data_IF_033296416205
#
_entry.id   IF_033296416205
#
_cell.length_a   1.000
_cell.length_b   1.000
_cell.length_c   1.000
_cell.angle_alpha   90.00
_cell.angle_beta   90.00
_cell.angle_gamma   90.00
#
_symmetry.space_group_name_H-M   'P 1'
#
loop_
_entity.id
_entity.type
_entity.pdbx_description
1 polymer ?
#
# COMPACT_ATOMS: atom_id res chain seq x y z
N UNK A 1 -12.30 -11.94 2.09
CA UNK A 1 -11.59 -13.02 1.57
C UNK A 1 -10.49 -12.62 2.81
N UNK A 2 -10.08 -14.10 3.45
CA UNK A 2 -8.97 -14.09 4.33
C UNK A 2 -7.21 -13.95 4.15
N UNK A 3 -7.16 -13.07 5.20
CA UNK A 3 -5.62 -12.73 4.77
C UNK A 3 -4.66 -13.34 5.58
N UNK A 4 -3.79 -14.43 5.09
CA UNK A 4 -2.87 -15.64 5.31
C UNK A 4 -1.59 -15.00 5.54
N UNK A 5 -0.75 -15.71 6.72
CA UNK A 5 0.40 -14.90 7.45
C UNK A 5 1.40 -15.59 5.66
N UNK A 6 1.25 -15.02 4.81
CA UNK A 6 1.87 -15.40 3.35
C UNK A 6 2.89 -14.05 2.89
N UNK A 7 3.82 -14.79 2.16
CA UNK A 7 4.36 -13.29 1.26
C UNK A 7 3.59 -11.90 1.05
N UNK A 8 3.59 -11.27 0.80
CA UNK A 8 3.04 -10.16 -0.09
C UNK A 8 2.48 -11.04 -1.74
N UNK A 9 3.71 -11.86 -2.54
CA UNK A 9 3.63 -11.93 -3.71
C UNK A 9 2.55 -12.99 -3.53
N UNK A 10 2.35 -13.99 -2.48
CA UNK A 10 1.97 -14.61 -2.65
C UNK A 10 -0.19 -14.30 -2.63
N UNK A 11 -0.28 -14.09 -1.74
CA UNK A 11 -1.45 -13.25 -1.64
C UNK A 11 -2.10 -12.51 -2.56
N UNK A 12 -0.82 -11.67 -3.31
CA UNK A 12 -1.30 -11.18 -4.95
C UNK A 12 -1.50 -11.84 -5.86
N UNK A 13 -0.62 -12.96 -5.96
CA UNK A 13 -0.19 -14.22 -6.89
C UNK A 13 -2.37 -14.69 -6.69
N UNK A 14 -2.59 -15.39 -5.82
CA UNK A 14 -4.16 -15.74 -5.66
C UNK A 14 -5.10 -14.82 -6.10
N UNK A 15 -4.91 -13.29 -6.14
CA UNK A 15 -5.69 -12.44 -6.23
C UNK A 15 -5.50 -11.55 -7.61
N UNK A 16 -4.34 -12.42 -8.51
CA UNK A 16 -4.16 -11.90 -9.78
C UNK A 16 -3.17 -10.37 -9.69
N UNK A 17 -2.50 -10.23 -8.39
CA UNK A 17 -1.69 -9.29 -8.54
C UNK A 17 -0.07 -9.55 -8.42
N UNK A 18 0.64 -9.17 -8.91
CA UNK A 18 2.32 -9.27 -9.16
C UNK A 18 2.94 -8.04 -9.21
N UNK A 19 4.30 -7.87 -8.68
CA UNK A 19 4.94 -6.85 -8.80
C UNK A 19 4.83 -6.30 -10.61
N UNK A 20 5.16 -5.05 -10.91
CA UNK A 20 5.00 -4.64 -12.20
C UNK A 20 6.52 -4.45 -12.09
N UNK A 21 7.46 -3.97 -11.21
CA UNK A 21 8.74 -3.90 -11.67
C UNK A 21 9.50 -4.91 -12.27
N UNK A 22 10.35 -5.14 -13.16
CA UNK A 22 11.04 -5.88 -13.85
C UNK A 22 11.96 -6.85 -12.87
N UNK A 23 12.36 -5.70 -12.12
CA UNK A 23 14.09 -6.19 -10.99
C UNK A 23 13.40 -6.92 -9.54
N UNK A 24 11.85 -6.63 -9.82
CA UNK A 24 11.42 -7.23 -8.13
C UNK A 24 12.23 -8.27 -7.55
N UNK A 25 11.59 -9.41 -8.35
CA UNK A 25 12.31 -10.69 -8.29
C UNK A 25 13.69 -11.22 -8.18
N UNK A 26 14.21 -10.02 -8.94
CA UNK A 26 16.01 -10.40 -8.89
C UNK A 26 16.21 -10.07 -6.99
N UNK A 27 15.93 -9.30 -6.69
CA UNK A 27 16.51 -8.42 -5.51
C UNK A 27 15.53 -8.90 -3.95
N UNK A 28 15.22 -10.19 -4.18
CA UNK A 28 14.10 -10.63 -2.91
C UNK A 28 15.60 -10.90 -1.70
N UNK A 29 15.07 -10.08 -0.35
CA UNK A 29 16.26 -10.58 0.24
C UNK A 29 17.16 -9.44 0.66
N UNK A 30 17.21 -8.23 -0.15
CA UNK A 30 17.81 -7.28 -0.21
C UNK A 30 16.94 -5.75 -0.40
N UNK A 31 17.75 -4.79 0.61
CA UNK A 31 17.30 -3.34 -0.35
C UNK A 31 17.70 -3.30 -1.86
N UNK A 32 17.16 -2.36 -2.40
CA UNK A 32 16.91 -2.03 -3.92
C UNK A 32 15.94 -0.89 -4.24
N UNK A 33 17.07 0.15 -5.09
CA UNK A 33 15.97 1.46 -4.87
C UNK A 33 15.52 0.88 -6.62
N UNK A 34 14.13 1.04 -6.29
CA UNK A 34 13.08 0.36 -7.51
C UNK A 34 12.75 1.90 -8.04
N UNK A 35 12.60 2.14 -9.52
CA UNK A 35 11.85 3.09 -10.55
C UNK A 35 10.60 2.90 -11.03
N UNK A 36 9.88 3.32 -10.48
CA UNK A 36 8.26 2.96 -10.83
C UNK A 36 8.51 4.01 -12.82
N UNK A 37 7.66 3.80 -13.53
CA UNK A 37 7.51 4.12 -14.50
C UNK A 37 6.24 4.41 -15.25
N UNK A 38 5.51 4.02 -14.22
CA UNK A 38 4.05 5.32 -14.38
C UNK A 38 3.05 4.54 -15.42
N UNK A 39 3.78 3.47 -15.46
CA UNK A 39 2.59 2.28 -16.60
C UNK A 39 2.01 1.44 -16.00
N UNK A 40 0.73 1.76 -15.37
CA UNK A 40 0.13 0.75 -14.30
C UNK A 40 -1.10 -0.19 -15.06
N UNK A 41 -0.57 -1.24 -14.76
CA UNK A 41 -0.91 -2.28 -15.62
C UNK A 41 -2.25 -2.81 -14.31
N UNK A 42 -3.27 -3.77 -14.36
CA UNK A 42 -4.01 -4.25 -13.45
C UNK A 42 -3.47 -5.49 -12.96
N UNK A 43 -3.87 -5.75 -11.16
CA UNK A 43 -3.28 -6.76 -10.64
C UNK A 43 -1.82 -6.62 -10.93
N UNK A 44 -1.56 -5.21 -10.64
CA UNK A 44 0.29 -5.61 -10.68
C UNK A 44 0.28 -4.07 -9.52
N UNK A 45 1.32 -4.40 -8.54
CA UNK A 45 1.97 -2.96 -7.97
C UNK A 45 3.39 -2.24 -8.07
N UNK A 46 3.54 -1.51 -7.85
CA UNK A 46 4.80 -0.61 -8.08
C UNK A 46 5.07 -0.15 -7.15
N UNK A 47 6.46 0.09 -7.18
CA UNK A 47 7.20 0.45 -6.40
C UNK A 47 8.42 1.52 -6.43
N UNK A 48 8.33 2.44 -5.91
CA UNK A 48 9.49 3.71 -6.27
C UNK A 48 10.31 3.63 -4.99
N UNK A 49 11.66 4.11 -5.05
CA UNK A 49 12.89 4.24 -3.97
C UNK A 49 12.66 3.52 -3.32
N UNK A 50 13.30 3.24 -2.23
CA UNK A 50 13.92 2.43 -1.87
C UNK A 50 13.28 1.25 -0.84
N UNK A 51 13.42 -0.05 -0.80
CA UNK A 51 12.38 -0.87 -0.22
C UNK A 51 13.13 -2.08 -0.28
N UNK A 52 13.13 -2.92 0.91
CA UNK A 52 13.50 -4.42 1.21
C UNK A 52 12.98 -5.06 0.82
N UNK A 53 12.84 -6.00 -0.17
CA UNK A 53 12.12 -6.55 -0.61
C UNK A 53 12.41 -8.30 0.31
N UNK A 54 11.73 -8.76 1.38
CA UNK A 54 11.43 -9.55 1.97
C UNK A 54 10.59 -10.37 1.59
N UNK A 55 10.81 -11.70 1.93
CA UNK A 55 9.83 -12.83 1.43
C UNK A 55 8.53 -12.72 1.76
N UNK A 56 8.60 -12.62 2.81
CA UNK A 56 7.05 -12.47 3.66
C UNK A 56 6.63 -11.15 3.36
N UNK A 57 6.97 -9.90 3.12
CA UNK A 57 6.75 -8.56 3.20
C UNK A 57 7.47 -7.94 2.12
N UNK A 58 6.93 -6.32 1.81
CA UNK A 58 7.76 -5.62 1.80
C UNK A 58 8.11 -4.68 2.47
N UNK A 59 9.16 -4.18 2.91
CA UNK A 59 9.43 -3.31 3.71
C UNK A 59 10.23 -1.96 3.56
N UNK A 60 9.78 -0.75 3.86
CA UNK A 60 10.46 0.74 4.16
C UNK A 60 11.89 0.55 4.11
N UNK A 61 12.67 1.32 3.39
CA UNK A 61 13.93 1.29 3.57
C UNK A 61 14.44 2.55 3.58
N UNK A 62 13.60 3.96 3.98
CA UNK A 62 13.96 5.15 4.08
C UNK A 62 14.79 5.67 4.93
N UNK A 63 15.46 7.02 4.66
CA UNK A 63 16.11 7.73 5.78
C UNK A 63 15.49 8.76 6.34
N UNK A 64 14.69 9.31 5.16
CA UNK A 64 13.98 11.11 5.07
C UNK A 64 12.65 10.35 4.38
N UNK A 65 11.06 10.76 4.91
CA UNK A 65 10.11 11.28 4.09
C UNK A 65 10.24 11.54 2.41
N UNK A 66 9.55 11.12 1.55
CA UNK A 66 10.15 11.65 0.27
C UNK A 66 8.94 11.66 -0.91
N UNK A 67 8.48 12.15 -1.63
CA UNK A 67 7.61 11.78 -2.44
C UNK A 67 7.58 10.71 -3.54
N UNK A 68 9.40 10.69 -4.10
CA UNK A 68 9.62 9.42 -4.37
C UNK A 68 9.63 7.75 -4.03
N UNK A 69 9.47 7.68 -2.60
CA UNK A 69 9.19 6.37 -2.09
C UNK A 69 7.93 5.97 -2.03
N UNK A 70 7.46 5.25 -2.38
CA UNK A 70 6.19 4.29 -2.03
C UNK A 70 5.53 3.34 -2.94
N UNK A 71 5.05 2.63 -2.49
CA UNK A 71 4.21 1.81 -3.00
C UNK A 71 2.97 2.34 -4.01
N UNK A 72 2.38 1.76 -5.27
CA UNK A 72 1.22 2.55 -5.73
C UNK A 72 0.72 1.09 -6.86
N UNK A 73 -0.44 1.00 -6.72
CA UNK A 73 -1.43 0.45 -7.53
C UNK A 73 -2.83 0.77 -8.15
N UNK A 74 -2.66 0.19 -9.45
CA UNK A 74 -4.09 0.15 -9.86
C UNK A 74 -5.08 -0.63 -9.55
N UNK A 75 -6.56 0.19 -9.00
CA UNK A 75 -7.17 -0.86 -8.37
C UNK A 75 -8.84 -1.37 -8.96
N UNK A 76 -9.90 -1.62 -8.80
CA UNK A 76 -10.93 -1.67 -9.12
C UNK A 76 -12.10 -2.52 -7.77
N UNK A 77 -12.30 -1.66 -7.42
CA UNK A 77 -13.07 -2.08 -5.86
C UNK A 77 -13.52 -1.23 -5.41
N UNK A 78 -14.68 -1.14 -4.40
CA UNK A 78 -15.33 -0.13 -3.54
C UNK A 78 -14.42 0.11 -2.10
N UNK A 79 -13.79 -0.62 -1.54
CA UNK A 79 -12.90 -0.67 -0.50
C UNK A 79 -11.33 -1.32 -0.57
N UNK A 80 -10.69 -0.90 0.07
CA UNK A 80 -9.35 -1.56 0.05
C UNK A 80 -8.90 -1.53 1.61
N UNK A 81 -8.02 -2.23 1.92
CA UNK A 81 -7.63 -2.64 3.34
C UNK A 81 -6.29 -3.25 3.03
N UNK A 82 -4.58 -2.94 3.80
CA UNK A 82 -3.85 -3.07 4.16
C UNK A 82 -3.47 -3.70 4.98
N UNK A 83 -2.61 -4.65 5.52
CA UNK A 83 -2.12 -5.54 6.64
C UNK A 83 -0.71 -4.97 6.47
N UNK A 84 -0.30 -4.18 7.54
CA UNK A 84 0.56 -3.48 8.20
C UNK A 84 1.04 -3.90 9.19
N UNK A 85 2.59 -4.11 9.76
CA UNK A 85 3.09 -3.56 11.05
C UNK A 85 4.20 -2.58 10.54
N UNK A 86 5.11 -2.43 11.82
CA UNK A 86 6.13 -1.21 11.77
C UNK A 86 6.89 -1.96 13.31
N UNK A 87 8.25 -1.56 13.28
CA UNK A 87 9.04 -1.48 14.20
C UNK A 87 8.80 -0.43 15.49
N UNK A 88 8.47 0.89 15.05
CA UNK A 88 7.96 1.72 16.23
C UNK A 88 6.99 2.11 15.26
N UNK A 89 6.06 3.09 16.01
CA UNK A 89 4.53 3.45 15.32
C UNK A 89 4.94 5.11 14.35
N UNK A 90 4.63 4.36 13.37
CA UNK A 90 5.10 4.95 12.02
C UNK A 90 3.87 5.52 11.61
N UNK A 91 3.90 6.72 10.61
CA UNK A 91 2.59 7.22 9.67
C UNK A 91 2.78 6.63 8.22
N UNK A 92 1.80 6.36 7.00
CA UNK A 92 2.05 6.12 6.09
C UNK A 92 0.87 6.76 5.36
N UNK A 93 1.61 7.79 4.64
CA UNK A 93 0.15 8.74 4.00
C UNK A 93 -0.60 8.02 2.64
N UNK A 94 -1.52 8.58 2.91
CA UNK A 94 -2.32 7.23 1.66
C UNK A 94 -3.18 8.47 0.32
N UNK A 95 -3.12 8.22 -0.51
CA UNK A 95 -3.27 9.27 -1.91
C UNK A 95 -4.56 8.47 -2.22
N UNK A 96 -4.98 9.05 -3.15
CA UNK A 96 -5.78 8.39 -4.39
C UNK A 96 -5.69 9.33 -5.80
N UNK A 97 -5.17 8.85 -6.67
CA UNK A 97 -5.40 9.63 -8.40
C UNK A 97 -4.59 10.53 -8.19
N UNK A 98 -3.42 10.48 -6.94
CA UNK A 98 -2.33 11.51 -6.98
C UNK A 98 -2.39 12.43 -5.74
N UNK A 99 -3.78 12.56 -5.32
CA UNK A 99 -4.36 13.65 -4.32
C UNK A 99 -4.61 13.22 -2.65
N UNK A 100 -4.10 13.78 -2.02
CA UNK A 100 -4.90 13.50 -0.68
C UNK A 100 -6.66 12.78 -0.59
N UNK A 101 -6.58 11.84 -0.14
CA UNK A 101 -7.95 11.45 0.15
C UNK A 101 -8.81 12.55 0.71
N UNK A 102 -10.23 12.71 0.33
CA UNK A 102 -11.08 13.51 1.04
C UNK A 102 -12.06 12.35 2.04
N UNK A 103 -12.56 13.02 2.62
CA UNK A 103 -13.30 12.53 4.00
C UNK A 103 -14.48 10.97 3.12
N UNK A 104 -14.84 11.64 2.48
CA UNK A 104 -15.97 10.56 1.79
C UNK A 104 -14.77 9.12 1.17
N UNK A 105 -13.86 8.93 0.75
CA UNK A 105 -13.05 8.48 0.60
C UNK A 105 -12.22 7.31 1.57
N UNK A 106 -12.06 8.08 2.74
CA UNK A 106 -11.54 7.50 3.47
C UNK A 106 -11.37 6.63 4.32
N UNK A 107 -10.84 5.44 4.54
CA UNK A 107 -11.50 3.98 5.47
C UNK A 107 -10.98 4.84 6.94
N UNK A 108 -11.27 3.46 7.69
CA UNK A 108 -11.65 3.77 8.70
C UNK A 108 -10.51 4.28 9.63
N UNK A 109 -9.64 3.88 9.29
CA UNK A 109 -7.88 3.92 10.30
C UNK A 109 -7.51 4.91 9.16
N UNK A 110 -7.88 5.99 8.11
CA UNK A 110 -7.43 7.29 7.86
C UNK A 110 -8.03 8.44 8.46
N UNK A 111 -6.62 9.41 9.17
CA UNK A 111 -6.76 10.45 9.83
C UNK A 111 -6.07 11.80 8.72
N UNK A 112 -6.50 12.67 8.76
CA UNK A 112 -6.34 13.87 8.42
C UNK A 112 -5.08 15.09 9.38
N UNK A 113 -4.33 15.23 8.73
CA UNK A 113 -3.69 16.41 9.49
C UNK A 113 -4.41 17.73 9.50
N UNK A 114 -3.81 19.09 10.01
CA UNK A 114 -4.30 20.24 10.06
C UNK A 114 -4.61 20.83 8.15
N UNK A 115 -3.31 20.39 7.48
CA UNK A 115 -3.37 20.61 6.24
C UNK A 115 -3.81 19.81 5.10
N UNK A 116 -4.93 18.68 5.61
CA UNK A 116 -5.43 18.01 4.70
C UNK A 116 -4.94 16.46 4.59
N UNK A 117 -3.47 16.43 5.05
CA UNK A 117 -2.61 15.35 4.70
C UNK A 117 -3.54 13.76 4.97
N UNK A 118 -4.06 12.91 4.20
CA UNK A 118 -4.44 11.73 4.75
C UNK A 118 -3.47 11.33 4.85
N UNK A 119 -3.38 10.10 6.21
CA UNK A 119 -2.30 8.93 6.33
C UNK A 119 -3.05 8.00 7.48
N UNK A 120 -2.45 7.07 7.90
CA UNK A 120 -2.74 6.05 9.02
C UNK A 120 -1.71 5.59 9.61
N UNK A 121 -1.73 5.42 10.89
CA UNK A 121 -0.69 5.66 11.56
C UNK A 121 -0.49 4.09 11.76
N UNK A 122 0.42 3.53 11.98
CA UNK A 122 0.72 2.06 12.42
C UNK A 122 1.53 1.87 13.54
N UNK A 123 0.68 1.46 14.29
CA UNK A 123 1.04 1.18 16.15
C UNK A 123 1.30 -0.14 15.99
N UNK A 124 0.52 -1.08 15.60
CA UNK A 124 0.13 -2.45 15.99
C UNK A 124 0.31 -3.21 14.42
N UNK A 125 0.51 -4.69 14.45
CA UNK A 125 0.40 -5.61 13.21
C UNK A 125 -1.35 -5.64 13.03
N UNK A 126 -1.87 -5.26 12.30
CA UNK A 126 -3.15 -5.52 12.01
C UNK A 126 -3.21 -5.15 10.26
N UNK A 127 -4.57 -5.32 10.46
CA UNK A 127 -5.22 -4.59 9.05
C UNK A 127 -5.94 -3.37 9.35
N UNK A 128 -5.50 -2.61 8.43
CA UNK A 128 -5.80 -1.58 8.42
C UNK A 128 -6.82 -0.35 6.95
N UNK A 129 -7.82 -0.23 7.49
CA UNK A 129 -8.83 0.37 6.33
C UNK A 129 -8.38 1.29 5.48
N UNK A 130 -7.87 1.67 4.41
CA UNK A 130 -7.57 2.83 3.94
C UNK A 130 -8.33 3.15 3.07
N UNK A 131 -9.68 2.45 2.39
CA UNK A 131 -10.41 3.09 1.26
C UNK A 131 -11.94 2.84 1.70
N UNK A 132 -12.75 3.45 1.68
CA UNK A 132 -13.92 2.89 1.02
C UNK A 132 -14.66 4.11 0.22
N UNK A 133 -14.88 3.68 -0.83
CA UNK A 133 -15.44 4.70 -1.86
C UNK A 133 -16.78 4.94 -2.00
N UNK A 134 -17.11 5.86 -1.97
CA UNK A 134 -18.97 6.11 -2.39
C UNK A 134 -19.40 5.40 -3.20
N UNK A 135 -19.09 4.67 -4.43
CA UNK A 135 -18.80 3.93 -5.52
C UNK A 135 -17.98 2.67 -5.93
N UNK A 136 -18.47 1.72 -6.52
CA UNK A 136 -17.53 0.94 -6.85
C UNK A 136 -16.45 1.34 -8.10
N UNK A 137 -15.21 2.06 -8.29
CA UNK A 137 -14.44 2.64 -9.41
C UNK A 137 -13.27 1.77 -9.44
N UNK A 138 -12.69 2.38 -10.40
CA UNK A 138 -11.27 2.07 -10.79
C UNK A 138 -10.39 2.98 -10.24
N UNK A 139 -9.50 2.66 -9.67
CA UNK A 139 -8.57 4.34 -9.03
C UNK A 139 -7.12 3.51 -8.86
N UNK A 140 -6.76 4.77 -8.41
CA UNK A 140 -4.69 4.22 -8.49
C UNK A 140 -4.59 4.89 -6.83
N UNK A 141 -4.25 3.58 -6.18
CA UNK A 141 -4.00 4.09 -4.68
C UNK A 141 -2.00 4.50 -4.71
N UNK A 142 -1.97 5.50 -3.92
CA UNK A 142 -0.81 5.43 -3.32
C UNK A 142 -0.16 5.21 -1.94
N UNK A 143 0.80 4.78 -1.50
CA UNK A 143 1.23 4.72 -0.35
C UNK A 143 2.48 5.48 -0.14
N UNK A 144 2.47 6.03 0.66
CA UNK A 144 4.09 6.69 1.56
C UNK A 144 4.36 6.69 2.51
N UNK A 145 5.24 5.72 3.14
CA UNK A 145 5.65 4.99 4.08
C UNK A 145 6.25 6.86 4.54
N UNK A 146 6.46 6.84 6.03
CA UNK A 146 7.04 8.24 6.60
C UNK A 146 8.32 7.97 7.34
N UNK A 147 8.57 6.05 7.64
CA UNK A 147 9.63 6.48 8.09
C UNK A 147 10.10 4.95 7.59
N UNK A 148 11.18 4.28 8.18
CA UNK A 148 11.85 2.68 7.70
C UNK A 148 11.46 1.86 8.27
N UNK A 149 11.68 0.39 8.15
CA UNK A 149 10.88 -0.81 8.87
C UNK A 149 9.26 -0.95 9.28
N UNK A 150 8.89 -0.18 7.85
CA UNK A 150 7.27 -0.22 7.87
C UNK A 150 7.21 -1.94 6.70
N UNK A 151 6.62 -2.23 7.52
CA UNK A 151 6.10 -3.58 6.39
C UNK A 151 5.05 -3.87 6.16
N UNK A 152 4.69 -4.37 4.72
CA UNK A 152 3.17 -4.14 3.84
C UNK A 152 3.67 -5.77 3.55
N UNK A 153 2.15 -6.52 4.15
CA UNK A 153 2.30 -8.12 4.04
C UNK A 153 1.38 -8.57 2.97
N UNK A 154 -0.61 -7.47 2.44
CA UNK A 154 -1.67 -7.90 1.81
C UNK A 154 -2.07 -6.85 1.76
N UNK A 155 -2.87 -7.21 0.90
CA UNK A 155 -4.32 -5.69 0.31
C UNK A 155 -5.44 -6.56 0.28
N UNK A 156 -6.56 -6.38 0.71
CA UNK A 156 -7.93 -7.27 0.36
C UNK A 156 -8.41 -6.14 -0.11
N UNK A 157 -9.56 -6.07 -1.10
CA UNK A 157 -10.65 -5.82 -1.40
C UNK A 157 -11.63 -5.94 -1.76
N UNK A 158 -12.95 -5.20 -1.47
CA UNK A 158 -14.39 -5.17 -1.20
C UNK A 158 -15.13 -5.00 -2.18
N UNK A 159 -16.61 -5.03 -2.80
CA UNK A 159 -17.27 -4.73 -3.96
C UNK A 159 -18.71 -4.08 -2.91
N UNK A 160 -18.24 -4.45 -1.79
CA UNK A 160 -20.06 -4.36 -1.44
C UNK A 160 -19.32 -3.32 -0.21
N UNK A 161 -20.72 -2.66 0.35
CA UNK A 161 -20.87 -1.37 1.30
C UNK A 161 -20.03 -1.36 2.31
N UNK A 162 -19.74 -2.85 3.01
CA UNK A 162 -19.48 -2.86 3.87
C UNK A 162 -18.29 -3.29 4.10
N UNK A 163 -17.49 -3.42 2.70
CA UNK A 163 -16.26 -3.81 2.44
C UNK A 163 -15.99 -5.32 2.50
N UNK A 164 -16.26 -5.87 3.43
CA UNK A 164 -16.12 -7.42 3.32
C UNK A 164 -16.88 -7.84 4.29
#
# INVERSE_FOLDING_TARGET
DVIESRGLGDVYKRQGIYSGNLDYYDNIGKPHNYVDEYEYSHNKFYLSGNWNNDFESIISNIDEPSSLDYLSFKFRSKSVNGVFSSNETADVIVKIDGNFLSKDEAGIDVKFDENGKSYITVDQPKMYSLLILPIYDERIITLLPQKKNISIFAFTFGSYEEGF
#
